data_IF_882625557542
#
_entry.id   IF_882625557542
#
_cell.length_a   1.000
_cell.length_b   1.000
_cell.length_c   1.000
_cell.angle_alpha   90.00
_cell.angle_beta   90.00
_cell.angle_gamma   90.00
#
_symmetry.space_group_name_H-M   'P 1'
#
loop_
_entity.id
_entity.type
_entity.pdbx_description
1 polymer ?
#
# COMPACT_ATOMS: atom_id res chain seq x y z
N UNK A 1 18.60 16.03 7.37
CA UNK A 1 20.21 15.90 6.96
C UNK A 1 20.14 14.87 6.20
N UNK A 2 19.09 14.84 5.15
CA UNK A 2 17.79 13.00 5.21
C UNK A 2 17.87 12.94 3.76
N UNK A 3 17.82 13.70 3.33
CA UNK A 3 18.07 13.74 1.39
C UNK A 3 19.39 13.12 0.87
N UNK A 4 20.50 12.68 1.72
CA UNK A 4 21.73 12.10 1.31
C UNK A 4 21.77 10.91 1.52
N UNK A 5 20.84 10.15 2.40
CA UNK A 5 21.16 8.51 2.64
C UNK A 5 20.91 7.60 1.30
N UNK A 6 21.64 6.90 1.08
CA UNK A 6 21.82 6.57 -0.26
C UNK A 6 22.34 6.95 -1.34
N UNK A 7 22.20 8.38 -1.71
CA UNK A 7 22.42 9.18 -2.54
C UNK A 7 24.37 9.67 -2.18
N UNK A 8 24.43 9.99 -1.37
CA UNK A 8 26.00 10.96 -1.18
C UNK A 8 26.39 9.73 0.35
N UNK A 9 25.92 9.02 0.93
CA UNK A 9 26.66 8.06 2.20
C UNK A 9 25.60 6.52 2.27
N UNK A 10 26.03 5.88 3.03
CA UNK A 10 25.19 4.59 3.17
C UNK A 10 25.08 5.00 4.57
N UNK A 11 23.99 4.68 5.52
CA UNK A 11 24.07 4.42 6.77
C UNK A 11 24.43 2.95 7.44
N UNK A 12 25.20 2.55 8.06
CA UNK A 12 25.79 1.39 8.97
C UNK A 12 25.39 0.96 10.47
N UNK A 13 25.32 -0.16 10.72
CA UNK A 13 25.46 -0.56 11.64
C UNK A 13 26.55 -1.38 12.12
N UNK A 14 27.31 -0.94 13.48
CA UNK A 14 28.71 -1.20 13.78
C UNK A 14 28.54 -1.46 14.88
N UNK A 15 29.49 -2.63 15.49
CA UNK A 15 30.05 -3.01 17.09
C UNK A 15 31.08 -1.80 17.10
N UNK A 16 31.21 -1.55 18.62
CA UNK A 16 32.11 -0.91 19.57
C UNK A 16 32.56 -2.25 20.27
N UNK A 17 33.68 -1.32 20.96
CA UNK A 17 34.82 -2.96 21.49
C UNK A 17 33.82 -3.12 23.15
N UNK A 18 32.85 -2.98 22.93
CA UNK A 18 31.84 -3.02 24.27
C UNK A 18 30.55 -3.97 23.86
N UNK A 19 31.03 -4.71 22.21
CA UNK A 19 29.31 -4.91 21.82
C UNK A 19 28.40 -4.03 21.53
N UNK A 20 28.25 -2.99 21.88
CA UNK A 20 27.09 -1.96 21.58
C UNK A 20 27.25 -2.04 20.39
N UNK A 21 26.05 -1.69 19.97
CA UNK A 21 25.94 -1.47 18.12
C UNK A 21 25.82 0.15 18.34
N UNK A 22 25.88 1.08 17.08
CA UNK A 22 26.09 2.26 17.18
C UNK A 22 25.60 2.21 15.32
N UNK A 23 25.25 3.84 14.69
CA UNK A 23 25.14 3.90 13.50
C UNK A 23 25.86 5.12 12.97
N UNK A 24 26.58 4.64 12.17
CA UNK A 24 27.73 5.14 11.43
C UNK A 24 26.97 5.28 10.16
N UNK A 25 28.18 5.69 9.26
CA UNK A 25 28.21 6.56 8.26
C UNK A 25 29.22 5.74 6.89
N UNK A 26 29.14 5.38 5.45
CA UNK A 26 30.14 4.74 4.99
C UNK A 26 29.84 5.42 3.21
N UNK A 27 30.92 6.99 3.22
CA UNK A 27 30.42 7.93 1.64
C UNK A 27 30.63 7.00 0.16
N UNK A 28 29.46 7.60 -0.01
CA UNK A 28 29.18 6.83 -1.36
C UNK A 28 30.34 7.53 -2.38
N UNK A 29 31.39 6.52 -2.70
CA UNK A 29 32.88 7.01 -3.60
C UNK A 29 32.47 6.64 -4.93
N UNK A 30 32.09 7.79 -6.02
CA UNK A 30 32.31 7.28 -7.77
C UNK A 30 33.34 6.96 -7.82
N UNK A 31 33.61 5.90 -8.04
CA UNK A 31 35.40 5.37 -8.40
C UNK A 31 35.90 6.17 -9.50
N UNK A 32 34.89 6.34 -10.68
CA UNK A 32 35.16 6.78 -12.06
C UNK A 32 34.26 7.94 -11.90
N UNK A 33 34.71 9.19 -11.24
CA UNK A 33 34.39 10.70 -11.14
C UNK A 33 34.63 11.01 -12.36
N UNK A 34 36.13 11.43 -12.32
CA UNK A 34 36.73 11.81 -13.92
C UNK A 34 36.11 11.67 -14.99
N UNK A 35 35.61 10.51 -15.45
CA UNK A 35 35.20 10.05 -16.06
C UNK A 35 33.99 10.13 -16.80
N UNK A 36 33.18 10.00 -15.44
CA UNK A 36 31.77 10.86 -15.33
C UNK A 36 31.71 12.10 -15.61
N UNK A 37 32.76 13.11 -15.03
CA UNK A 37 33.22 14.73 -15.29
C UNK A 37 33.12 14.98 -16.73
N UNK A 38 34.26 14.17 -17.56
CA UNK A 38 33.99 13.96 -18.95
C UNK A 38 33.25 13.69 -20.11
N UNK A 39 32.31 12.85 -19.41
CA UNK A 39 31.62 12.16 -20.38
C UNK A 39 30.25 13.31 -20.21
N UNK A 40 29.92 13.97 -19.12
CA UNK A 40 29.05 14.91 -18.55
C UNK A 40 29.22 16.42 -19.78
N UNK A 41 30.31 16.44 -20.02
CA UNK A 41 31.11 17.60 -20.72
C UNK A 41 30.36 17.77 -21.96
N UNK A 42 30.58 16.28 -22.64
CA UNK A 42 29.55 15.98 -23.90
C UNK A 42 28.32 16.48 -24.21
N UNK A 43 27.56 16.86 -22.79
CA UNK A 43 26.23 17.40 -23.36
C UNK A 43 25.98 18.59 -22.58
N UNK A 44 26.89 19.56 -22.55
CA UNK A 44 27.66 20.83 -21.98
C UNK A 44 27.86 21.64 -23.32
N UNK A 45 28.18 20.50 -24.95
CA UNK A 45 28.04 21.44 -25.89
C UNK A 45 26.98 21.71 -27.15
N UNK A 46 26.54 22.97 -27.19
CA UNK A 46 25.43 23.20 -28.15
C UNK A 46 25.86 22.23 -29.48
N UNK A 47 26.43 22.35 -30.46
CA UNK A 47 26.89 21.28 -31.09
C UNK A 47 27.01 19.62 -31.21
N UNK A 48 26.48 18.82 -30.37
CA UNK A 48 26.90 17.61 -29.70
C UNK A 48 25.77 16.98 -30.74
N UNK A 49 25.79 15.68 -31.66
CA UNK A 49 24.88 15.13 -32.22
C UNK A 49 24.79 13.64 -31.52
N UNK A 50 23.81 13.03 -32.18
CA UNK A 50 23.54 11.72 -31.34
C UNK A 50 24.18 10.89 -32.66
N UNK A 51 25.28 11.27 -33.41
CA UNK A 51 26.12 10.01 -33.60
C UNK A 51 27.50 10.22 -33.28
N UNK A 52 27.86 11.36 -32.74
CA UNK A 52 28.95 11.79 -31.92
C UNK A 52 29.10 10.87 -30.39
N UNK A 53 27.60 11.29 -30.13
CA UNK A 53 27.13 10.19 -29.37
C UNK A 53 27.49 8.82 -29.06
N UNK A 54 26.87 8.29 -29.97
CA UNK A 54 27.32 6.74 -30.38
C UNK A 54 28.60 6.52 -30.20
N UNK A 55 29.17 7.40 -31.11
CA UNK A 55 31.11 6.89 -31.20
C UNK A 55 31.57 6.93 -29.79
N UNK A 56 30.93 7.67 -28.86
CA UNK A 56 31.63 7.81 -26.90
C UNK A 56 31.33 6.61 -26.78
N UNK A 57 29.97 5.79 -26.80
CA UNK A 57 29.48 5.76 -25.97
C UNK A 57 30.40 4.16 -26.70
N UNK A 58 31.05 3.85 -27.55
CA UNK A 58 31.13 2.30 -28.34
C UNK A 58 32.51 2.85 -27.78
N UNK A 59 33.57 3.84 -28.08
CA UNK A 59 35.07 3.92 -27.81
C UNK A 59 35.39 3.57 -26.25
N UNK A 60 34.27 3.96 -25.88
CA UNK A 60 34.55 4.41 -23.81
C UNK A 60 34.72 2.75 -23.42
N UNK A 61 35.84 2.48 -22.59
CA UNK A 61 35.94 1.54 -21.82
C UNK A 61 35.48 1.91 -20.55
N UNK A 62 35.56 2.69 -19.60
CA UNK A 62 34.67 2.77 -18.62
C UNK A 62 33.26 2.92 -18.49
N UNK A 63 32.90 3.42 -19.44
CA UNK A 63 31.15 2.91 -19.65
C UNK A 63 31.15 1.50 -19.89
N UNK A 64 31.78 0.51 -19.82
CA UNK A 64 31.54 -0.84 -20.23
C UNK A 64 31.08 -1.38 -18.47
N UNK A 65 32.11 -0.97 -17.79
CA UNK A 65 31.48 -1.19 -16.00
C UNK A 65 29.77 -0.41 -15.97
N UNK A 66 29.28 0.12 -16.48
CA UNK A 66 27.83 0.98 -16.04
C UNK A 66 26.92 -0.34 -17.15
N UNK A 67 27.45 -0.97 -17.71
CA UNK A 67 26.50 -2.04 -18.72
C UNK A 67 25.96 -3.44 -17.70
N UNK A 68 26.30 -3.04 -16.96
CA UNK A 68 25.92 -4.49 -15.80
C UNK A 68 24.65 -4.25 -15.16
N UNK A 69 23.82 -5.43 -14.55
CA UNK A 69 22.85 -5.20 -13.54
C UNK A 69 23.28 -4.82 -12.86
N UNK A 70 22.65 -3.93 -12.16
CA UNK A 70 22.83 -3.02 -10.67
C UNK A 70 21.40 -2.82 -9.91
N UNK A 71 21.68 -3.62 -8.97
CA UNK A 71 20.19 -3.37 -7.98
C UNK A 71 19.86 -2.11 -7.46
N UNK A 72 19.22 -1.32 -8.09
CA UNK A 72 18.57 -0.24 -7.78
C UNK A 72 17.89 0.39 -7.85
N UNK A 73 17.09 1.27 -7.05
CA UNK A 73 15.55 1.83 -7.24
C UNK A 73 15.81 3.42 -7.51
N UNK A 74 15.74 4.23 -8.18
CA UNK A 74 15.70 5.27 -8.79
C UNK A 74 14.76 6.44 -7.78
N UNK A 75 13.62 5.06 -8.00
CA UNK A 75 11.94 5.59 -6.96
C UNK A 75 12.11 4.50 -5.68
N UNK A 76 11.62 4.68 -4.35
CA UNK A 76 11.74 3.25 -3.47
C UNK A 76 10.10 3.04 -3.70
N UNK A 77 9.36 3.98 -4.16
CA UNK A 77 7.69 3.26 -4.50
C UNK A 77 7.71 2.94 -5.95
N UNK A 78 8.56 3.42 -6.82
CA UNK A 78 8.00 3.31 -8.42
C UNK A 78 7.99 2.31 -8.72
N UNK A 79 6.99 2.08 -10.22
CA UNK A 79 7.15 0.72 -10.49
C UNK A 79 8.39 -0.07 -11.76
N UNK A 80 8.26 -0.86 -11.66
CA UNK A 80 9.33 -1.99 -12.38
C UNK A 80 10.69 -1.85 -12.56
N UNK A 81 11.13 -1.00 -11.90
CA UNK A 81 12.52 -0.11 -11.91
C UNK A 81 13.63 -1.36 -12.15
N UNK A 82 13.48 -2.62 -12.06
CA UNK A 82 15.16 -3.47 -12.37
C UNK A 82 15.02 -3.32 -13.86
N UNK A 83 15.69 -2.48 -14.77
CA UNK A 83 16.69 -2.49 -15.83
C UNK A 83 17.86 -3.16 -15.87
N UNK A 84 17.98 -3.66 -16.45
CA UNK A 84 19.55 -4.39 -17.20
C UNK A 84 19.61 -3.48 -18.11
N UNK A 85 21.01 -2.92 -17.62
CA UNK A 85 21.58 -1.87 -18.76
C UNK A 85 22.78 -2.95 -19.66
N UNK A 86 22.24 -2.49 -21.54
CA UNK A 86 23.03 -3.12 -22.54
C UNK A 86 23.38 -1.79 -23.58
N UNK A 87 24.63 -1.80 -23.88
CA UNK A 87 25.59 -0.88 -24.43
C UNK A 87 24.68 -1.32 -25.67
N UNK A 88 24.55 -2.43 -26.18
CA UNK A 88 23.81 -2.68 -27.91
C UNK A 88 22.30 -2.05 -27.71
N UNK A 89 21.98 -2.28 -26.66
CA UNK A 89 20.02 -1.68 -26.38
C UNK A 89 20.02 -0.23 -26.71
N UNK A 90 21.12 0.43 -26.11
CA UNK A 90 20.83 1.94 -25.91
C UNK A 90 21.38 2.21 -27.08
N UNK A 91 22.91 1.97 -28.03
CA UNK A 91 23.00 1.89 -29.59
C UNK A 91 22.11 1.85 -30.30
N UNK A 92 21.01 1.03 -30.24
CA UNK A 92 20.13 0.84 -30.98
C UNK A 92 18.55 1.45 -30.99
N UNK A 93 18.66 1.88 -29.36
CA UNK A 93 17.89 3.32 -29.12
C UNK A 93 18.02 4.26 -29.62
N UNK A 94 19.37 4.73 -30.01
CA UNK A 94 19.61 6.22 -30.13
C UNK A 94 19.92 6.14 -32.09
N UNK A 95 20.12 4.86 -32.39
CA UNK A 95 19.89 4.65 -33.90
C UNK A 95 18.10 5.07 -34.20
N UNK A 96 17.38 4.22 -33.45
CA UNK A 96 15.74 4.34 -33.82
C UNK A 96 15.33 5.73 -33.88
N UNK A 97 15.91 6.79 -32.89
CA UNK A 97 15.57 7.81 -32.57
C UNK A 97 16.23 8.76 -34.02
N UNK A 98 17.51 8.41 -34.18
CA UNK A 98 17.88 9.16 -35.34
C UNK A 98 16.97 9.22 -36.84
N UNK A 99 16.71 7.42 -36.89
CA UNK A 99 15.71 7.22 -37.58
C UNK A 99 14.32 8.26 -37.71
N UNK A 100 14.15 8.15 -36.92
CA UNK A 100 12.60 8.76 -36.69
C UNK A 100 12.38 10.57 -36.42
N UNK A 101 13.92 11.12 -36.12
CA UNK A 101 13.87 12.45 -36.43
C UNK A 101 14.11 12.62 -38.07
N UNK A 102 14.65 11.63 -38.70
CA UNK A 102 14.87 12.47 -40.24
C UNK A 102 13.80 11.85 -40.29
N UNK A 103 13.02 11.13 -40.05
CA UNK A 103 11.19 10.70 -40.84
C UNK A 103 10.57 11.82 -40.36
N UNK A 104 10.67 12.86 -39.34
CA UNK A 104 9.70 13.60 -39.07
C UNK A 104 10.29 14.79 -40.06
N UNK A 105 11.73 15.28 -39.65
CA UNK A 105 12.22 16.01 -40.69
C UNK A 105 11.62 16.37 -41.78
N UNK A 106 11.46 14.92 -42.63
CA UNK A 106 10.54 14.83 -44.29
C UNK A 106 9.35 15.08 -44.36
N UNK A 107 8.86 14.73 -42.81
CA UNK A 107 7.58 14.20 -43.09
C UNK A 107 6.29 15.82 -42.13
N UNK A 108 6.80 16.27 -41.60
CA UNK A 108 5.92 17.41 -40.49
C UNK A 108 7.11 18.80 -40.94
N UNK A 109 5.85 19.53 -41.50
CA UNK A 109 6.53 20.65 -41.90
C UNK A 109 7.17 21.90 -40.53
N UNK A 110 6.73 21.27 -39.38
CA UNK A 110 6.70 22.42 -38.23
C UNK A 110 8.15 21.42 -37.16
N UNK A 111 8.51 20.35 -38.03
CA UNK A 111 9.68 19.48 -36.67
C UNK A 111 10.72 20.58 -36.27
N UNK A 112 11.00 20.42 -35.13
CA UNK A 112 12.19 21.23 -34.86
C UNK A 112 13.05 20.47 -34.55
N UNK A 113 14.43 20.04 -35.02
CA UNK A 113 15.15 18.49 -35.28
C UNK A 113 16.02 19.07 -34.09
N UNK A 114 16.92 20.11 -34.35
CA UNK A 114 17.80 20.63 -33.37
C UNK A 114 16.92 20.70 -31.60
N UNK A 115 15.92 20.51 -31.03
CA UNK A 115 14.75 21.39 -29.93
C UNK A 115 15.45 19.38 -29.57
N UNK A 116 14.31 18.96 -30.93
CA UNK A 116 13.73 17.40 -30.41
C UNK A 116 15.55 16.40 -29.93
N UNK A 117 16.21 16.94 -30.70
CA UNK A 117 17.76 15.99 -30.20
C UNK A 117 18.07 16.73 -28.95
N UNK A 118 18.16 17.78 -28.75
CA UNK A 118 18.38 18.38 -27.62
C UNK A 118 17.80 17.56 -26.66
N UNK A 119 16.76 17.59 -26.17
CA UNK A 119 15.71 16.96 -25.33
C UNK A 119 15.82 15.36 -25.29
N UNK A 120 15.95 14.85 -26.25
CA UNK A 120 16.68 13.31 -26.23
C UNK A 120 17.97 13.38 -25.78
N UNK A 121 18.95 14.32 -25.64
CA UNK A 121 20.35 14.25 -25.56
C UNK A 121 20.39 14.63 -23.73
N UNK A 122 19.40 15.57 -23.22
CA UNK A 122 19.48 15.32 -22.03
C UNK A 122 18.50 14.42 -21.70
N UNK A 123 17.50 13.42 -22.25
CA UNK A 123 16.95 12.14 -21.45
C UNK A 123 18.08 11.19 -21.27
N UNK A 124 18.83 11.40 -22.58
CA UNK A 124 20.20 10.33 -22.51
C UNK A 124 20.86 10.38 -20.97
N UNK A 125 21.32 11.37 -20.88
CA UNK A 125 22.22 12.48 -20.05
C UNK A 125 21.56 11.98 -18.65
N UNK A 126 20.68 12.16 -17.97
CA UNK A 126 19.75 11.63 -17.01
C UNK A 126 19.57 10.24 -16.83
N UNK A 127 19.40 9.46 -17.66
CA UNK A 127 19.64 7.96 -17.63
C UNK A 127 21.13 7.40 -17.31
N UNK A 128 22.12 7.97 -17.94
CA UNK A 128 23.62 8.04 -17.36
C UNK A 128 24.10 8.41 -16.07
N UNK A 129 23.44 9.58 -15.63
CA UNK A 129 23.45 10.17 -14.53
C UNK A 129 23.36 8.67 -13.44
N UNK A 130 21.94 8.49 -13.65
CA UNK A 130 21.50 6.93 -12.90
C UNK A 130 22.56 6.23 -12.68
N UNK A 131 22.87 5.88 -14.02
CA UNK A 131 23.56 4.68 -14.20
C UNK A 131 24.96 5.05 -13.17
N UNK A 132 25.27 6.27 -13.16
CA UNK A 132 26.79 6.40 -12.73
C UNK A 132 26.72 6.14 -11.42
N UNK A 133 25.38 6.62 -10.51
CA UNK A 133 24.77 6.79 -9.07
C UNK A 133 24.77 5.12 -8.85
N UNK A 134 24.42 4.41 -9.70
CA UNK A 134 24.15 2.89 -9.36
C UNK A 134 25.01 2.36 -9.41
N UNK A 135 26.17 2.82 -10.02
CA UNK A 135 27.34 1.90 -10.00
C UNK A 135 28.09 2.09 -8.59
N UNK A 136 28.17 3.51 -8.54
CA UNK A 136 29.04 4.17 -7.67
C UNK A 136 28.45 3.05 -6.09
N UNK A 137 27.15 3.37 -5.95
CA UNK A 137 26.53 2.35 -5.09
C UNK A 137 26.21 1.09 -4.55
N UNK A 138 26.64 0.45 -5.97
CA UNK A 138 26.78 -0.74 -5.97
C UNK A 138 28.26 -1.28 -5.75
N UNK A 139 29.25 -0.14 -5.75
CA UNK A 139 30.72 -0.89 -5.04
C UNK A 139 30.48 -0.56 -3.66
N UNK A 140 29.60 0.74 -3.22
CA UNK A 140 29.64 0.97 -1.89
C UNK A 140 29.16 -0.25 -1.25
N UNK A 141 28.63 -0.84 -1.59
CA UNK A 141 27.59 -2.12 -1.16
C UNK A 141 28.73 -3.20 -0.87
N UNK A 142 29.43 -3.55 -2.21
CA UNK A 142 30.29 -4.42 -1.96
C UNK A 142 31.32 -4.40 -0.91
N UNK A 143 32.09 -2.90 -0.43
CA UNK A 143 32.59 -2.49 0.53
C UNK A 143 32.29 -2.90 1.92
N UNK A 144 30.64 -2.66 2.20
CA UNK A 144 30.04 -2.86 3.64
C UNK A 144 30.08 -4.35 3.60
N UNK A 145 29.37 -4.97 2.49
CA UNK A 145 29.81 -6.69 2.46
C UNK A 145 31.32 -7.20 2.99
N UNK A 146 32.27 -6.95 2.41
CA UNK A 146 33.69 -7.49 3.00
C UNK A 146 34.46 -6.53 4.28
N UNK A 147 33.68 -5.81 4.64
CA UNK A 147 34.04 -4.93 6.22
C UNK A 147 33.31 -5.75 6.99
N UNK A 148 34.43 -6.88 7.99
CA UNK A 148 33.79 -7.67 8.74
C UNK A 148 32.94 -6.67 10.08
N UNK A 149 33.20 -5.29 10.12
CA UNK A 149 33.35 -4.36 11.21
C UNK A 149 31.35 -4.20 11.05
N UNK A 150 31.17 -3.98 9.59
CA UNK A 150 29.97 -3.82 9.49
C UNK A 150 28.40 -4.98 9.47
N UNK A 151 28.05 -4.70 10.10
CA UNK A 151 26.93 -5.67 10.43
C UNK A 151 25.94 -4.98 9.39
N UNK A 152 25.09 -4.50 9.38
CA UNK A 152 23.97 -4.06 8.17
C UNK A 152 24.74 -2.48 7.37
N UNK A 153 23.65 -2.56 6.63
CA UNK A 153 23.95 -0.87 5.97
C UNK A 153 22.96 -1.08 5.27
N UNK A 154 21.95 0.39 4.77
CA UNK A 154 21.41 0.91 4.32
C UNK A 154 21.52 0.42 2.82
N UNK A 155 20.11 0.25 2.23
CA UNK A 155 20.48 0.17 0.74
C UNK A 155 18.99 0.80 -0.28
N UNK A 156 19.17 0.47 -1.50
CA UNK A 156 18.23 1.04 -2.12
C UNK A 156 17.93 -0.12 -3.68
N UNK A 157 18.34 -1.43 -3.08
CA UNK A 157 18.16 -2.43 -3.70
C UNK A 157 17.08 -3.01 -4.21
N UNK A 158 16.68 -3.01 -5.36
CA UNK A 158 15.45 -3.14 -5.83
C UNK A 158 14.68 -4.21 -5.77
N UNK A 159 13.03 -4.65 -5.56
CA UNK A 159 13.04 -6.15 -4.61
C UNK A 159 12.80 -5.99 -3.69
N UNK A 160 12.46 -7.53 -3.08
CA UNK A 160 12.76 -8.10 -1.98
C UNK A 160 13.87 -8.29 -1.42
N UNK A 161 14.22 -7.84 -0.55
CA UNK A 161 15.73 -7.73 0.77
C UNK A 161 15.00 -8.26 2.04
N UNK A 162 15.56 -9.46 2.46
CA UNK A 162 15.01 -9.74 3.55
C UNK A 162 16.70 -10.43 4.74
N UNK A 163 17.48 -9.44 4.66
CA UNK A 163 18.65 -9.99 5.26
C UNK A 163 18.73 -10.03 6.76
N UNK A 164 19.03 -11.27 7.34
CA UNK A 164 19.16 -11.42 8.57
C UNK A 164 20.60 -10.92 9.10
N UNK A 165 20.42 -10.28 10.47
CA UNK A 165 21.47 -9.37 10.94
C UNK A 165 21.96 -9.80 12.42
N UNK A 166 22.42 -11.12 12.92
CA UNK A 166 22.78 -11.20 14.18
C UNK A 166 23.84 -10.37 14.90
N UNK A 167 22.93 -9.12 15.86
CA UNK A 167 23.45 -8.78 16.51
C UNK A 167 24.29 -9.08 17.83
N UNK A 168 23.41 -10.06 18.35
CA UNK A 168 23.94 -10.72 19.19
C UNK A 168 23.53 -12.46 19.34
N UNK A 169 24.07 -13.23 20.38
CA UNK A 169 23.81 -14.85 20.48
C UNK A 169 21.75 -14.49 20.68
N UNK A 170 21.09 -13.93 21.22
CA UNK A 170 20.42 -13.50 21.84
C UNK A 170 19.19 -12.63 20.62
N UNK A 171 19.90 -12.01 19.77
CA UNK A 171 19.32 -10.83 19.17
C UNK A 171 19.79 -10.75 17.56
N UNK A 172 18.59 -10.89 17.24
CA UNK A 172 18.87 -11.00 15.33
C UNK A 172 17.70 -9.82 14.85
N UNK A 173 18.38 -8.79 13.91
CA UNK A 173 16.96 -8.08 13.02
C UNK A 173 17.01 -8.69 11.78
N UNK A 174 15.63 -8.12 10.93
CA UNK A 174 15.77 -8.69 10.02
C UNK A 174 15.14 -7.18 9.15
N UNK A 175 15.76 -6.65 8.26
CA UNK A 175 15.26 -5.31 7.65
C UNK A 175 14.51 -5.91 6.13
N UNK A 176 13.26 -5.91 6.27
CA UNK A 176 12.89 -6.53 4.59
C UNK A 176 12.07 -4.71 4.05
N UNK A 177 12.69 -5.38 2.84
CA UNK A 177 12.35 -4.07 2.22
C UNK A 177 11.27 -4.78 0.62
N UNK A 178 10.79 -4.03 -0.20
CA UNK A 178 10.17 -4.60 -1.30
C UNK A 178 10.27 -2.85 -2.31
N UNK A 179 11.82 -2.88 -2.68
CA UNK A 179 11.74 -1.32 -3.25
C UNK A 179 11.37 -1.39 -4.58
N UNK A 180 10.66 -0.23 -5.28
CA UNK A 180 10.57 -0.59 -6.49
C UNK A 180 9.40 -1.37 -7.75
N UNK A 181 7.71 -1.51 -6.54
CA UNK A 181 7.44 -2.52 -6.57
C UNK A 181 6.13 -1.76 -6.89
N UNK A 182 5.86 -0.38 -6.90
CA UNK A 182 4.72 0.42 -6.90
C UNK A 182 3.96 0.24 -5.50
N UNK A 183 2.45 -0.14 -5.62
CA UNK A 183 1.61 -0.21 -4.52
C UNK A 183 1.60 -0.79 -3.74
N UNK A 184 2.68 -2.46 -4.02
CA UNK A 184 3.51 -2.82 -3.51
C UNK A 184 4.61 -3.04 -2.12
N UNK A 185 5.34 -2.07 -2.56
CA UNK A 185 6.51 -1.44 -1.90
C UNK A 185 6.37 -1.33 -0.41
N UNK A 186 7.69 -2.06 0.33
CA UNK A 186 7.23 -2.13 1.85
C UNK A 186 8.31 -1.69 2.29
N UNK A 187 8.50 -1.16 3.64
CA UNK A 187 9.68 -1.41 4.85
C UNK A 187 9.46 -1.47 5.86
N UNK A 188 9.81 -2.57 6.67
CA UNK A 188 9.90 -3.24 7.87
C UNK A 188 10.78 -3.67 8.69
N UNK A 189 11.33 -3.48 9.72
CA UNK A 189 12.30 -4.09 10.86
C UNK A 189 11.01 -5.41 11.85
N UNK A 190 11.94 -6.67 11.60
CA UNK A 190 11.44 -7.56 12.89
C UNK A 190 12.84 -7.81 13.78
N UNK A 191 12.73 -7.55 15.09
CA UNK A 191 13.55 -7.94 16.12
C UNK A 191 13.05 -9.46 16.57
N UNK A 192 14.05 -10.03 16.42
CA UNK A 192 14.03 -11.38 16.91
C UNK A 192 14.72 -11.73 18.06
N UNK A 193 14.43 -11.83 19.10
CA UNK A 193 14.87 -12.07 20.58
C UNK A 193 14.79 -13.52 21.36
N UNK A 194 15.55 -14.02 21.72
CA UNK A 194 16.00 -15.35 21.88
C UNK A 194 14.62 -16.35 20.79
N UNK A 195 15.34 -16.27 19.34
CA UNK A 195 14.28 -17.01 18.02
C UNK A 195 12.86 -16.50 18.39
N UNK A 196 12.54 -15.64 19.37
CA UNK A 196 10.96 -15.20 19.30
C UNK A 196 10.57 -14.30 18.47
N UNK A 197 9.71 -13.71 17.48
CA UNK A 197 9.71 -12.20 16.93
C UNK A 197 8.80 -11.51 17.84
N UNK A 198 9.39 -9.99 17.64
CA UNK A 198 8.67 -8.98 18.57
C UNK A 198 7.26 -8.44 17.90
N UNK A 199 6.43 -8.89 17.90
CA UNK A 199 4.97 -8.06 17.42
C UNK A 199 4.58 -7.04 18.54
N UNK A 200 3.89 -6.17 17.77
CA UNK A 200 3.42 -4.82 17.75
C UNK A 200 1.89 -4.80 18.11
N UNK A 201 1.59 -5.85 19.35
CA UNK A 201 0.23 -6.50 19.79
C UNK A 201 -0.66 -5.17 19.36
N UNK A 202 0.13 -3.87 20.19
CA UNK A 202 -0.52 -2.68 20.47
C UNK A 202 -1.32 -1.80 19.39
N UNK A 203 -0.93 -2.28 17.93
CA UNK A 203 -1.29 -1.72 16.95
C UNK A 203 -2.86 -2.40 16.28
N UNK A 204 -2.91 -3.76 17.09
CA UNK A 204 -4.50 -4.16 16.90
C UNK A 204 -5.51 -2.94 17.08
N UNK A 205 -5.07 -2.61 18.40
CA UNK A 205 -6.00 -1.28 18.82
C UNK A 205 -5.98 -0.14 18.18
N UNK A 206 -4.32 0.31 18.12
CA UNK A 206 -4.35 1.45 17.49
C UNK A 206 -5.00 2.22 16.12
N UNK A 207 -5.17 0.95 15.06
CA UNK A 207 -5.28 1.14 13.81
C UNK A 207 -6.67 0.44 13.40
N UNK A 208 -7.69 1.27 13.58
CA UNK A 208 -9.22 1.11 13.34
C UNK A 208 -9.46 -0.42 12.40
N UNK A 209 -8.50 -0.50 10.94
CA UNK A 209 -8.85 -1.43 9.74
C UNK A 209 -7.07 -1.92 10.13
N UNK A 210 -7.08 -3.19 10.73
CA UNK A 210 -5.86 -4.06 11.17
C UNK A 210 -6.31 -4.97 10.76
N UNK A 211 -5.28 -6.04 10.01
CA UNK A 211 -4.84 -7.66 10.26
C UNK A 211 -4.26 -8.18 10.69
N UNK A 212 -4.66 -9.58 11.45
CA UNK A 212 -3.46 -10.49 12.07
C UNK A 212 -2.31 -10.28 11.36
N UNK A 213 -2.26 -11.34 10.32
CA UNK A 213 -1.57 -11.24 8.85
C UNK A 213 -0.78 -10.15 8.45
N UNK A 214 -1.43 -8.79 8.63
CA UNK A 214 -0.31 -7.57 8.44
C UNK A 214 0.44 -7.56 9.73
N UNK A 215 0.23 -7.62 10.98
CA UNK A 215 0.93 -7.09 12.36
C UNK A 215 1.91 -7.88 12.49
N UNK A 216 1.74 -9.90 12.03
CA UNK A 216 2.81 -10.30 12.63
C UNK A 216 3.88 -9.99 11.61
N UNK A 217 4.17 -9.13 10.53
CA UNK A 217 5.22 -9.46 9.59
C UNK A 217 6.01 -8.25 10.14
N UNK A 218 5.69 -7.68 10.77
CA UNK A 218 7.09 -6.14 11.42
C UNK A 218 7.12 -6.28 12.93
N UNK A 219 7.90 -5.93 13.70
CA UNK A 219 8.01 -4.81 14.30
C UNK A 219 7.79 -3.83 14.78
N UNK A 220 8.23 -3.04 13.80
CA UNK A 220 8.10 -1.31 13.36
C UNK A 220 8.10 -1.53 11.81
N UNK A 221 7.20 -0.21 11.39
CA UNK A 221 6.78 -0.11 9.64
C UNK A 221 7.11 1.52 9.65
N UNK A 222 8.22 1.14 8.49
CA UNK A 222 8.42 3.16 7.66
C UNK A 222 7.98 2.71 6.58
N UNK A 223 6.51 3.01 6.29
CA UNK A 223 5.63 2.88 4.92
C UNK A 223 4.79 3.49 5.70
N UNK A 224 4.38 4.63 5.30
CA UNK A 224 3.43 5.70 5.17
C UNK A 224 2.06 5.18 3.78
N UNK A 225 1.10 5.71 4.06
CA UNK A 225 0.32 5.53 3.27
C UNK A 225 -0.39 6.85 2.63
N UNK A 226 -0.51 7.44 1.43
CA UNK A 226 -0.75 8.69 1.29
C UNK A 226 -1.92 8.45 0.29
N UNK A 227 -2.50 9.64 0.14
CA UNK A 227 -4.07 8.93 -0.50
C UNK A 227 -3.50 9.68 -2.26
N UNK A 228 -3.90 8.78 -2.80
CA UNK A 228 -3.76 9.04 -4.30
C UNK A 228 -5.39 9.45 -4.91
N UNK A 229 -4.95 11.21 -5.32
CA UNK A 229 -6.06 12.01 -5.17
C UNK A 229 -6.91 11.39 -6.78
N UNK A 230 -6.37 10.76 -7.98
CA UNK A 230 -7.02 10.33 -9.25
C UNK A 230 -7.63 9.18 -8.97
N UNK A 231 -7.24 8.25 -8.09
CA UNK A 231 -8.25 7.18 -8.13
C UNK A 231 -8.74 6.68 -6.50
N UNK A 232 -8.55 7.64 -5.90
CA UNK A 232 -9.09 7.23 -4.53
C UNK A 232 -8.64 6.31 -3.82
N UNK A 233 -7.30 6.13 -3.69
CA UNK A 233 -7.17 4.67 -3.54
C UNK A 233 -5.53 5.45 -3.10
N UNK A 234 -4.79 3.96 -1.70
CA UNK A 234 -3.65 4.70 -0.70
C UNK A 234 -2.59 4.04 -1.72
N UNK A 235 -0.99 4.63 -2.03
CA UNK A 235 0.16 4.76 -2.50
C UNK A 235 1.03 4.54 -0.95
N UNK A 236 1.75 3.28 -0.84
CA UNK A 236 3.07 3.60 -0.17
C UNK A 236 3.60 4.99 -0.41
N UNK A 237 4.04 5.28 0.90
CA UNK A 237 5.21 6.44 0.82
C UNK A 237 6.53 5.90 1.36
N UNK A 238 7.44 5.52 0.96
CA UNK A 238 9.04 5.26 1.34
C UNK A 238 9.96 6.30 1.43
N UNK A 239 10.86 6.47 1.79
CA UNK A 239 12.17 7.37 1.46
C UNK A 239 13.15 6.96 2.33
N UNK A 240 14.37 7.89 1.94
CA UNK A 240 15.50 7.41 2.22
C UNK A 240 15.61 7.32 3.82
N UNK A 241 15.23 8.46 4.60
CA UNK A 241 15.49 8.98 5.61
C UNK A 241 14.69 8.02 6.54
N UNK A 242 14.11 6.86 6.60
CA UNK A 242 13.39 5.86 7.56
C UNK A 242 14.56 5.05 7.40
N UNK A 243 15.19 4.82 6.64
CA UNK A 243 16.66 4.10 7.29
C UNK A 243 17.10 4.28 8.14
N UNK A 244 17.25 6.07 8.69
CA UNK A 244 17.89 6.56 9.79
C UNK A 244 16.84 6.04 11.19
N UNK A 245 15.73 5.48 11.50
CA UNK A 245 14.78 5.37 12.07
C UNK A 245 15.19 4.21 12.21
N UNK A 246 15.05 3.25 10.55
CA UNK A 246 15.15 2.05 10.70
C UNK A 246 16.28 1.56 11.41
N UNK A 247 17.62 1.99 11.69
CA UNK A 247 18.94 1.41 12.16
C UNK A 247 18.66 2.32 13.86
N UNK A 248 18.21 3.34 14.12
CA UNK A 248 18.38 3.87 15.39
C UNK A 248 17.22 2.96 16.01
N UNK A 249 16.44 2.74 15.40
CA UNK A 249 15.58 1.51 16.37
C UNK A 249 15.74 0.20 16.72
N UNK A 250 16.39 -0.47 15.71
CA UNK A 250 17.18 -1.40 15.96
C UNK A 250 18.20 -1.77 17.11
N UNK A 251 19.43 -0.31 16.98
CA UNK A 251 20.45 -0.16 17.88
C UNK A 251 19.77 0.49 19.19
N UNK A 252 18.94 0.86 19.24
CA UNK A 252 18.40 1.11 20.62
C UNK A 252 17.79 0.25 21.19
N UNK A 253 16.85 -0.77 20.90
CA UNK A 253 16.12 -2.10 20.96
C UNK A 253 17.43 -3.43 21.05
N UNK A 254 18.84 -3.66 20.45
CA UNK A 254 19.88 -4.44 21.03
C UNK A 254 20.23 -4.03 21.95
N UNK A 255 21.07 -2.94 22.50
CA UNK A 255 21.75 -2.03 23.41
C UNK A 255 20.79 -2.33 24.28
N UNK A 256 19.92 -1.76 24.69
CA UNK A 256 18.51 -1.89 26.19
C UNK A 256 18.53 -3.99 26.37
N UNK A 257 18.63 -4.82 25.10
CA UNK A 257 18.59 -5.64 25.74
C UNK A 257 19.71 -6.65 26.08
N UNK A 258 21.04 -5.57 25.40
CA UNK A 258 22.29 -6.00 26.49
C UNK A 258 22.91 -5.27 27.84
N UNK A 259 22.27 -3.99 27.85
CA UNK A 259 22.00 -3.26 28.81
C UNK A 259 21.67 -2.98 30.05
N UNK A 260 20.06 -3.49 29.86
CA UNK A 260 18.76 -3.80 31.20
C UNK A 260 18.06 -4.74 29.90
N UNK A 261 17.95 -5.94 30.03
CA UNK A 261 17.26 -6.76 29.84
C UNK A 261 15.98 -6.50 30.27
N UNK A 262 15.65 -6.38 32.03
CA UNK A 262 14.08 -5.85 32.84
C UNK A 262 13.73 -4.76 31.56
N UNK A 263 14.18 -4.00 31.30
CA UNK A 263 13.85 -2.91 30.55
C UNK A 263 13.48 -2.83 28.96
N UNK A 264 14.37 -4.09 28.78
CA UNK A 264 13.79 -4.04 27.16
C UNK A 264 12.70 -4.72 27.12
N UNK A 265 12.68 -6.41 27.68
CA UNK A 265 11.07 -7.23 27.86
C UNK A 265 9.92 -5.82 28.63
N UNK A 266 10.22 -5.30 29.47
CA UNK A 266 8.98 -4.07 29.52
C UNK A 266 8.37 -3.77 28.33
N UNK A 267 9.26 -2.41 27.94
CA UNK A 267 8.92 -1.86 26.35
C UNK A 267 8.55 -2.73 25.23
N UNK A 268 9.52 -3.63 25.01
CA UNK A 268 8.91 -4.28 23.28
C UNK A 268 8.21 -5.52 23.49
N UNK A 269 8.00 -5.66 24.99
CA UNK A 269 7.32 -7.32 24.77
C UNK A 269 5.97 -6.63 25.86
N UNK A 270 6.07 -6.64 27.13
CA UNK A 270 4.96 -6.04 28.20
C UNK A 270 3.96 -5.05 27.77
N UNK A 271 4.46 -4.47 27.30
CA UNK A 271 3.76 -2.74 27.14
C UNK A 271 2.99 -2.91 25.78
N UNK A 272 3.59 -3.56 24.87
CA UNK A 272 2.75 -4.12 24.07
C UNK A 272 1.70 -5.02 23.80
N UNK A 273 1.75 -6.25 24.87
CA UNK A 273 0.29 -7.02 25.33
C UNK A 273 -0.55 -6.31 26.30
N UNK A 274 0.03 -5.57 27.13
CA UNK A 274 -1.01 -4.54 28.30
C UNK A 274 -1.87 -3.51 27.41
N UNK A 275 -1.02 -2.53 26.48
CA UNK A 275 -1.56 -2.04 25.41
C UNK A 275 -3.13 -2.63 24.77
N UNK A 276 -2.27 -3.80 23.99
CA UNK A 276 -3.57 -4.39 23.55
C UNK A 276 -4.09 -4.63 24.29
N UNK A 277 -4.49 -5.64 25.83
CA UNK A 277 -5.53 -6.00 26.73
C UNK A 277 -6.17 -4.73 26.85
N UNK A 278 -5.86 -3.98 27.36
CA UNK A 278 -6.23 -2.64 28.10
C UNK A 278 -7.22 -1.89 27.21
N UNK A 279 -6.26 -1.75 25.24
CA UNK A 279 -7.55 -1.32 24.53
C UNK A 279 -8.34 -2.03 24.27
N UNK A 280 -8.53 -3.61 24.29
CA UNK A 280 -9.92 -4.14 23.79
C UNK A 280 -10.95 -4.01 25.37
N UNK A 281 -10.42 -4.21 26.52
CA UNK A 281 -11.04 -3.63 27.79
C UNK A 281 -11.94 -2.30 27.54
N UNK A 282 -10.97 -1.65 27.03
CA UNK A 282 -11.85 -0.18 26.78
C UNK A 282 -12.92 -0.36 25.61
N UNK A 283 -12.19 -1.00 24.22
CA UNK A 283 -13.29 -1.15 23.15
C UNK A 283 -14.78 -1.85 23.37
N UNK A 284 -14.92 -2.56 24.62
CA UNK A 284 -15.99 -3.14 25.12
C UNK A 284 -16.99 -1.92 25.69
N UNK A 285 -16.39 -0.95 26.55
CA UNK A 285 -17.00 0.01 26.91
C UNK A 285 -17.53 1.08 26.64
N UNK A 286 -16.69 1.80 25.58
CA UNK A 286 -16.82 3.14 24.47
C UNK A 286 -17.73 2.85 23.41
N UNK A 287 -17.81 3.68 22.52
CA UNK A 287 -18.35 3.79 21.28
C UNK A 287 -17.74 5.03 20.55
N UNK A 288 -17.06 5.70 20.89
CA UNK A 288 -16.05 6.65 20.29
C UNK A 288 -15.12 6.10 20.60
N UNK A 289 -13.50 5.89 19.73
CA UNK A 289 -12.73 5.73 19.81
C UNK A 289 -11.39 6.72 19.01
N UNK A 290 -10.80 6.71 18.98
CA UNK A 290 -9.18 7.48 18.56
C UNK A 290 -8.52 6.45 18.09
N UNK A 291 -7.88 6.61 16.88
CA UNK A 291 -7.28 5.88 16.02
C UNK A 291 -5.97 6.45 15.10
N UNK A 292 -4.93 5.77 14.97
CA UNK A 292 -3.57 6.64 14.26
C UNK A 292 -3.78 6.23 12.89
N UNK A 293 -4.00 7.62 12.22
CA UNK A 293 -4.34 7.73 10.81
C UNK A 293 -2.88 7.28 9.51
N UNK A 294 -2.40 6.61 9.22
CA UNK A 294 -1.17 6.12 8.72
C UNK A 294 -0.94 6.97 7.32
N UNK A 295 -1.42 7.55 6.99
CA UNK A 295 -0.94 9.02 6.40
C UNK A 295 -0.15 9.81 7.32
N UNK A 296 -1.11 10.69 8.38
CA UNK A 296 -0.35 11.35 8.79
C UNK A 296 0.71 11.10 10.23
N UNK A 297 0.17 10.26 10.55
CA UNK A 297 0.67 10.16 11.86
C UNK A 297 0.26 10.26 12.75
N UNK A 298 -1.19 11.16 12.55
CA UNK A 298 -1.78 11.90 13.41
C UNK A 298 -2.72 11.12 14.16
N UNK A 299 -3.81 11.65 14.92
CA UNK A 299 -5.41 10.60 15.23
C UNK A 299 -6.64 11.45 14.84
N UNK A 300 -7.42 10.25 14.63
CA UNK A 300 -8.86 10.40 14.04
C UNK A 300 -10.19 9.97 15.05
N UNK A 301 -11.21 10.74 15.37
CA UNK A 301 -12.02 10.26 16.35
C UNK A 301 -13.01 9.52 15.20
N UNK A 302 -13.41 8.10 15.82
CA UNK A 302 -14.27 7.76 14.89
C UNK A 302 -15.65 7.05 15.77
N UNK A 303 -16.99 7.57 15.59
CA UNK A 303 -18.01 7.06 16.53
C UNK A 303 -19.29 5.69 15.68
N UNK A 304 -19.04 4.50 16.68
CA UNK A 304 -19.39 3.61 15.88
C UNK A 304 -20.83 3.18 16.91
N UNK A 305 -22.04 2.84 16.35
CA UNK A 305 -23.34 2.69 16.88
C UNK A 305 -24.27 1.45 16.22
N UNK A 306 -24.61 0.98 17.32
CA UNK A 306 -25.61 -0.10 16.58
C UNK A 306 -24.88 -1.58 16.32
N UNK A 307 -25.47 -2.23 14.68
CA UNK A 307 -24.90 -3.58 14.80
C UNK A 307 -23.49 -3.16 14.33
N UNK A 308 -22.59 -2.03 13.67
CA UNK A 308 -21.88 -1.72 13.35
C UNK A 308 -20.89 -1.44 14.88
N UNK A 309 -21.06 -0.95 15.78
CA UNK A 309 -20.70 -1.23 17.00
C UNK A 309 -20.23 -2.73 17.09
N UNK A 310 -21.24 -3.31 17.36
CA UNK A 310 -20.86 -4.60 18.02
C UNK A 310 -20.22 -5.72 16.83
N UNK A 311 -20.24 -5.73 15.62
CA UNK A 311 -19.66 -5.96 14.14
C UNK A 311 -17.97 -5.52 14.73
N UNK A 312 -17.71 -4.23 14.79
CA UNK A 312 -16.26 -3.78 15.76
C UNK A 312 -16.03 -4.39 16.41
N UNK A 313 -16.81 -4.96 17.83
CA UNK A 313 -16.18 -5.26 19.34
C UNK A 313 -15.40 -6.70 18.70
N UNK A 314 -17.08 -6.95 18.00
CA UNK A 314 -16.78 -8.60 17.49
C UNK A 314 -15.49 -9.06 16.68
N UNK A 315 -15.54 -8.20 15.66
CA UNK A 315 -13.99 -8.04 14.69
C UNK A 315 -12.65 -8.17 16.10
N UNK A 316 -12.54 -6.79 16.99
CA UNK A 316 -11.04 -6.33 17.69
C UNK A 316 -11.44 -7.70 18.60
N UNK A 317 -12.28 -7.68 19.40
CA UNK A 317 -12.23 -8.63 20.46
C UNK A 317 -12.02 -10.56 20.02
N UNK A 318 -12.39 -11.05 19.29
CA UNK A 318 -12.39 -12.35 18.48
C UNK A 318 -11.43 -11.82 18.14
N UNK A 319 -10.73 -11.51 16.79
CA UNK A 319 -9.58 -11.33 16.28
C UNK A 319 -8.41 -11.35 17.16
N UNK A 320 -8.65 -10.82 18.27
CA UNK A 320 -7.53 -10.81 19.53
C UNK A 320 -6.49 -12.51 19.54
N UNK A 321 -7.71 -13.33 19.80
CA UNK A 321 -7.25 -14.66 19.84
C UNK A 321 -6.46 -15.47 19.19
N UNK A 322 -6.26 -14.77 18.43
CA UNK A 322 -4.77 -14.82 17.12
C UNK A 322 -3.52 -14.83 17.45
N UNK A 323 -3.49 -14.15 18.36
CA UNK A 323 -2.28 -13.31 18.56
C UNK A 323 -1.31 -14.40 20.17
N UNK A 324 -2.79 -15.38 20.75
CA UNK A 324 -2.62 -16.02 21.92
C UNK A 324 -1.28 -16.56 21.82
N UNK A 325 -0.94 -17.34 20.51
CA UNK A 325 -0.02 -18.34 20.36
C UNK A 325 1.25 -17.24 20.18
N UNK A 326 1.35 -16.45 19.71
CA UNK A 326 2.56 -15.33 19.83
C UNK A 326 2.83 -14.91 20.90
N UNK A 327 1.71 -14.65 22.05
CA UNK A 327 2.24 -14.46 23.48
C UNK A 327 2.58 -15.32 23.70
N UNK A 328 2.29 -16.49 24.16
CA UNK A 328 2.62 -17.42 24.74
C UNK A 328 4.13 -17.96 24.51
N UNK A 329 4.51 -17.96 23.02
CA UNK A 329 6.01 -18.14 22.67
C UNK A 329 6.79 -17.57 23.94
N UNK A 330 6.30 -16.21 24.29
CA UNK A 330 7.43 -16.01 25.77
C UNK A 330 7.22 -16.34 26.88
N UNK A 331 6.55 -17.48 27.05
CA UNK A 331 6.36 -17.53 28.45
C UNK A 331 7.67 -17.71 29.48
N UNK A 332 8.53 -18.59 28.51
CA UNK A 332 9.89 -18.98 28.95
C UNK A 332 10.63 -17.89 29.59
N UNK A 333 10.52 -16.58 28.76
CA UNK A 333 11.01 -15.62 28.85
C UNK A 333 10.73 -14.79 30.04
N UNK A 334 9.45 -14.19 29.86
CA UNK A 334 8.75 -13.14 30.65
C UNK A 334 6.76 -13.49 31.39
N UNK A 335 6.31 -13.03 32.41
CA UNK A 335 5.60 -13.60 32.82
C UNK A 335 4.00 -12.92 31.94
N UNK A 336 3.37 -13.71 30.76
CA UNK A 336 2.56 -13.75 29.84
C UNK A 336 1.36 -13.87 30.11
N UNK A 337 0.99 -14.88 31.02
CA UNK A 337 -0.38 -15.46 31.64
C UNK A 337 -1.51 -14.64 31.76
N UNK A 338 -1.28 -13.58 32.32
CA UNK A 338 -2.25 -12.37 32.89
C UNK A 338 -2.83 -11.82 31.34
N UNK A 339 -2.05 -11.64 30.66
CA UNK A 339 -2.55 -11.18 29.20
C UNK A 339 -3.39 -12.21 28.41
N UNK A 340 -3.10 -13.18 28.60
CA UNK A 340 -3.64 -14.53 27.99
C UNK A 340 -5.09 -14.41 28.63
N UNK A 341 -5.20 -14.03 29.99
CA UNK A 341 -6.50 -14.60 30.77
C UNK A 341 -7.28 -13.29 30.53
N UNK A 342 -6.38 -12.19 30.38
CA UNK A 342 -7.30 -10.87 30.12
C UNK A 342 -7.99 -10.61 28.94
N UNK A 343 -7.02 -11.44 27.51
CA UNK A 343 -8.01 -11.76 26.36
C UNK A 343 -8.87 -12.42 26.60
N UNK A 344 -8.79 -13.63 27.11
CA UNK A 344 -9.67 -14.33 27.33
C UNK A 344 -11.08 -14.42 27.92
N UNK A 345 -10.86 -13.50 28.98
CA UNK A 345 -11.63 -12.42 29.60
C UNK A 345 -13.04 -11.79 28.77
N UNK A 346 -12.20 -10.93 28.02
CA UNK A 346 -13.04 -10.13 27.31
C UNK A 346 -13.80 -10.51 25.95
N UNK A 347 -13.12 -11.92 25.54
CA UNK A 347 -13.84 -12.63 24.49
C UNK A 347 -14.62 -13.25 25.59
N UNK A 348 -14.99 -14.04 26.51
CA UNK A 348 -16.34 -14.50 27.30
C UNK A 348 -17.16 -13.74 27.45
N UNK A 349 -16.57 -12.31 27.68
CA UNK A 349 -17.67 -11.24 28.29
C UNK A 349 -18.12 -10.58 27.00
N UNK A 350 -17.19 -10.41 25.86
CA UNK A 350 -17.86 -10.44 24.88
C UNK A 350 -19.45 -11.23 24.19
N UNK A 351 -18.82 -12.71 24.26
CA UNK A 351 -19.56 -13.70 23.63
C UNK A 351 -21.73 -13.51 23.68
N UNK A 352 -22.05 -13.46 24.82
CA UNK A 352 -23.25 -13.42 25.09
C UNK A 352 -24.31 -11.90 24.59
N UNK A 353 -23.03 -10.74 24.05
CA UNK A 353 -24.08 -10.01 23.11
C UNK A 353 -23.88 -10.18 21.97
N UNK A 354 -22.86 -10.86 21.37
CA UNK A 354 -23.04 -11.63 19.85
C UNK A 354 -23.87 -12.15 19.28
N UNK A 355 -24.52 -12.80 20.52
CA UNK A 355 -25.30 -14.32 20.75
C UNK A 355 -26.58 -13.40 19.98
N UNK A 356 -27.03 -12.06 21.84
CA UNK A 356 -28.02 -11.51 21.63
C UNK A 356 -27.95 -10.60 20.12
N UNK A 357 -26.92 -10.27 19.63
CA UNK A 357 -27.21 -9.45 18.72
C UNK A 357 -27.59 -10.15 17.06
N UNK A 358 -27.53 -11.58 17.18
CA UNK A 358 -27.71 -12.24 16.08
C UNK A 358 -28.97 -12.17 16.21
N UNK A 359 -29.82 -13.13 17.11
CA UNK A 359 -31.17 -12.66 17.27
C UNK A 359 -31.74 -11.62 16.77
N UNK A 360 -31.04 -10.45 17.43
CA UNK A 360 -31.70 -9.11 16.58
C UNK A 360 -31.72 -8.94 15.33
N UNK A 361 -30.72 -9.40 14.77
CA UNK A 361 -30.49 -8.90 13.96
C UNK A 361 -31.46 -9.93 12.50
N UNK A 362 -31.47 -11.39 13.04
CA UNK A 362 -32.66 -12.29 12.60
C UNK A 362 -34.13 -11.83 12.28
N UNK A 363 -34.22 -10.97 13.44
CA UNK A 363 -35.86 -10.77 13.52
C UNK A 363 -35.99 -9.53 12.96
N UNK A 364 -35.10 -8.47 12.92
CA UNK A 364 -35.14 -7.33 12.03
C UNK A 364 -34.85 -7.97 10.38
N UNK A 365 -33.90 -8.67 10.19
CA UNK A 365 -34.02 -9.06 9.00
C UNK A 365 -35.46 -9.86 8.40
N UNK A 366 -36.01 -10.68 9.05
CA UNK A 366 -37.28 -11.29 9.00
C UNK A 366 -38.61 -9.99 8.94
N UNK A 367 -38.47 -8.82 10.02
CA UNK A 367 -39.67 -8.16 9.14
C UNK A 367 -38.98 -7.50 7.85
N UNK A 368 -37.89 -7.01 7.56
CA UNK A 368 -37.44 -6.03 6.31
C UNK A 368 -37.93 -7.38 4.85
N UNK A 369 -37.53 -8.71 5.57
CA UNK A 369 -38.34 -8.95 3.88
C UNK A 369 -39.74 -9.74 4.07
N UNK A 370 -40.55 -9.42 5.15
CA UNK A 370 -42.02 -9.32 5.17
C UNK A 370 -42.71 -7.96 3.82
N UNK A 371 -42.03 -7.21 4.32
CA UNK A 371 -41.92 -6.06 3.38
C UNK A 371 -41.27 -6.27 2.06
N UNK A 372 -40.28 -6.75 1.82
CA UNK A 372 -39.47 -6.70 0.79
C UNK A 372 -40.25 -8.11 -0.20
N UNK A 373 -40.83 -8.86 -0.02
CA UNK A 373 -41.01 -10.10 -0.90
C UNK A 373 -42.26 -9.77 -1.27
N UNK A 374 -43.47 -8.66 -1.03
CA UNK A 374 -44.19 -8.34 -1.93
C UNK A 374 -43.96 -7.21 -2.86
N UNK A 375 -42.65 -6.36 -2.58
CA UNK A 375 -42.21 -4.98 -3.50
C UNK A 375 -41.43 -5.99 -4.51
N UNK A 376 -40.84 -7.34 -4.48
CA UNK A 376 -40.06 -8.00 -5.53
C UNK A 376 -40.87 -8.54 -7.22
N UNK A 377 -41.95 -8.61 -7.00
CA UNK A 377 -42.74 -8.86 -8.47
C UNK A 377 -43.12 -7.88 -8.63
N UNK A 378 -43.77 -6.64 -7.91
CA UNK A 378 -43.86 -5.48 -8.57
C UNK A 378 -42.91 -4.50 -9.29
N UNK A 379 -41.43 -4.36 -8.50
CA UNK A 379 -40.55 -3.98 -9.38
C UNK A 379 -39.85 -4.70 -10.68
N UNK A 380 -40.09 -6.05 -10.70
CA UNK A 380 -39.82 -6.80 -11.23
C UNK A 380 -40.60 -6.29 -12.79
N UNK A 381 -42.03 -6.54 -12.63
CA UNK A 381 -42.82 -6.10 -13.61
C UNK A 381 -42.70 -4.13 -14.02
N UNK A 382 -42.54 -3.79 -13.24
CA UNK A 382 -42.17 -1.94 -13.39
C UNK A 382 -41.09 -2.40 -14.37
N UNK A 383 -40.11 -2.74 -14.00
CA UNK A 383 -38.39 -2.75 -14.72
C UNK A 383 -38.75 -3.26 -15.88
N UNK A 384 -39.37 -4.12 -16.47
CA UNK A 384 -39.39 -4.41 -17.53
C UNK A 384 -40.56 -3.72 -18.53
N UNK A 385 -41.56 -3.14 -17.73
CA UNK A 385 -41.91 -2.23 -18.38
C UNK A 385 -41.14 -1.10 -18.84
N UNK A 386 -40.05 -0.53 -18.15
CA UNK A 386 -39.54 0.48 -18.20
C UNK A 386 -38.35 0.34 -19.09
N UNK A 387 -38.08 -0.83 -19.11
CA UNK A 387 -36.94 -1.31 -20.44
C UNK A 387 -37.81 -1.09 -21.93
N UNK A 388 -38.48 -1.96 -21.67
CA UNK A 388 -39.75 -2.08 -23.10
C UNK A 388 -40.06 -0.55 -23.39
N UNK A 389 -39.85 0.75 -22.38
CA UNK A 389 -40.10 2.11 -22.73
C UNK A 389 -38.88 2.66 -23.64
N UNK A 390 -37.90 2.56 -22.51
CA UNK A 390 -36.12 3.03 -22.79
C UNK A 390 -36.15 2.31 -24.36
N UNK A 391 -36.43 0.84 -25.12
CA UNK A 391 -35.99 0.40 -25.74
C UNK A 391 -37.17 1.06 -26.94
N UNK A 392 -38.10 1.54 -26.86
CA UNK A 392 -38.78 2.45 -27.51
C UNK A 392 -38.42 3.67 -27.99
N UNK A 393 -38.18 4.24 -26.57
CA UNK A 393 -37.51 5.70 -27.45
C UNK A 393 -36.25 5.56 -27.85
N UNK A 394 -35.19 4.36 -27.48
CA UNK A 394 -33.70 4.50 -28.61
C UNK A 394 -33.76 4.02 -30.07
N UNK A 395 -35.17 3.04 -30.10
CA UNK A 395 -36.13 3.05 -31.67
C UNK A 395 -36.41 4.57 -32.32
N UNK A 396 -36.94 5.05 -31.60
CA UNK A 396 -37.33 6.16 -31.98
C UNK A 396 -36.25 7.86 -32.05
N UNK A 397 -35.44 7.49 -31.13
CA UNK A 397 -34.10 8.41 -30.81
C UNK A 397 -33.74 8.20 -32.30
N UNK A 398 -33.29 6.80 -32.50
CA UNK A 398 -32.27 6.39 -34.17
C UNK A 398 -32.70 6.46 -35.32
N UNK A 399 -34.10 6.71 -35.36
CA UNK A 399 -35.20 6.91 -37.09
C UNK A 399 -35.06 8.53 -36.87
N UNK A 400 -34.91 9.63 -35.81
CA UNK A 400 -35.07 10.86 -35.86
C UNK A 400 -33.99 11.21 -36.15
N UNK A 401 -32.30 10.25 -35.22
CA UNK A 401 -31.10 10.63 -35.64
C UNK A 401 -30.92 10.73 -37.42
N UNK A 402 -31.32 9.80 -37.91
CA UNK A 402 -31.44 8.96 -39.19
C UNK A 402 -32.18 10.54 -40.09
N UNK A 403 -33.05 10.55 -39.61
CA UNK A 403 -33.81 11.39 -40.54
C UNK A 403 -33.64 12.96 -40.49
N UNK A 404 -33.14 13.49 -38.84
CA UNK A 404 -32.67 14.84 -38.65
C UNK A 404 -30.66 14.96 -39.81
N UNK A 405 -29.76 14.36 -39.40
CA UNK A 405 -28.95 13.91 -40.40
C UNK A 405 -29.88 14.66 -41.85
N UNK A 406 -30.03 13.69 -42.39
CA UNK A 406 -31.24 14.13 -43.61
C UNK A 406 -31.65 15.72 -43.96
N UNK A 407 -32.18 16.63 -42.61
CA UNK A 407 -33.24 17.86 -42.19
C UNK A 407 -33.18 18.81 -41.74
N UNK A 408 -31.44 18.53 -40.78
CA UNK A 408 -30.98 19.92 -40.14
C UNK A 408 -31.63 20.30 -39.45
N UNK A 409 -32.76 19.18 -38.60
CA UNK A 409 -33.20 19.65 -37.20
C UNK A 409 -33.08 20.20 -35.91
N UNK A 410 -33.07 20.80 -35.23
CA UNK A 410 -32.36 20.87 -33.89
C UNK A 410 -32.88 20.24 -32.94
N UNK A 411 -32.04 19.43 -31.44
CA UNK A 411 -32.26 18.33 -31.02
C UNK A 411 -33.28 18.94 -29.74
N UNK A 412 -33.48 20.19 -29.37
CA UNK A 412 -34.61 20.64 -28.37
C UNK A 412 -35.90 20.58 -29.15
N UNK A 413 -36.10 20.55 -30.49
CA UNK A 413 -37.49 20.60 -30.70
C UNK A 413 -37.96 19.12 -31.03
N UNK A 414 -37.35 18.47 -30.85
CA UNK A 414 -37.63 16.89 -30.83
C UNK A 414 -37.69 16.62 -29.63
N UNK A 415 -36.89 17.05 -28.57
CA UNK A 415 -37.27 16.25 -26.82
C UNK A 415 -38.67 16.92 -26.70
N UNK A 416 -39.15 18.17 -27.32
CA UNK A 416 -39.94 18.65 -27.21
C UNK A 416 -41.78 17.72 -27.64
N UNK A 417 -41.29 17.69 -28.95
CA UNK A 417 -42.42 16.41 -29.55
C UNK A 417 -42.37 15.12 -29.40
N UNK A 418 -41.07 14.34 -28.34
CA UNK A 418 -41.53 13.27 -27.66
C UNK A 418 -42.61 13.28 -26.45
N UNK A 419 -42.24 14.57 -25.54
CA UNK A 419 -42.93 14.74 -24.49
C UNK A 419 -44.76 15.00 -24.86
N UNK A 420 -44.77 15.53 -26.18
CA UNK A 420 -46.00 16.14 -26.68
C UNK A 420 -47.12 15.20 -27.46
N UNK A 421 -46.38 13.92 -28.10
CA UNK A 421 -46.64 13.09 -28.70
C UNK A 421 -46.26 11.28 -28.67
N UNK A 422 -46.52 11.39 -27.46
CA UNK A 422 -46.13 9.83 -26.53
C UNK A 422 -47.53 9.16 -27.54
N UNK A 423 -47.07 8.28 -27.69
CA UNK A 423 -47.87 7.09 -28.08
C UNK A 423 -48.32 6.09 -27.24
N UNK A 424 -48.33 6.79 -25.68
CA UNK A 424 -47.88 5.96 -24.18
C UNK A 424 -48.61 6.78 -23.54
N UNK A 425 -49.71 7.17 -23.40
CA UNK A 425 -50.54 8.45 -22.61
C UNK A 425 -49.91 7.73 -20.91
N UNK A 426 -49.97 6.40 -20.60
CA UNK A 426 -49.50 5.97 -18.90
C UNK A 426 -48.28 6.59 -18.23
N UNK A 427 -47.47 7.27 -19.57
CA UNK A 427 -45.63 6.89 -19.51
C UNK A 427 -45.59 8.23 -18.19
N UNK A 428 -45.97 9.28 -18.31
CA UNK A 428 -45.72 10.21 -16.99
C UNK A 428 -46.77 9.38 -15.43
N UNK A 429 -47.82 8.65 -15.40
CA UNK A 429 -47.62 8.07 -14.35
C UNK A 429 -47.38 6.57 -13.90
N UNK A 430 -46.68 6.34 -14.91
CA UNK A 430 -45.93 4.96 -14.79
C UNK A 430 -44.71 5.44 -13.92
N UNK A 431 -43.79 6.69 -14.57
CA UNK A 431 -42.82 6.68 -14.85
C UNK A 431 -42.56 7.08 -12.83
N UNK A 432 -43.60 8.00 -12.50
CA UNK A 432 -43.50 8.22 -11.20
C UNK A 432 -43.64 7.04 -10.04
N UNK A 433 -44.71 6.31 -10.66
CA UNK A 433 -44.56 5.15 -9.92
C UNK A 433 -43.78 3.97 -9.56
N UNK A 434 -42.49 3.60 -11.13
CA UNK A 434 -41.66 3.29 -11.18
C UNK A 434 -40.65 3.69 -9.78
N UNK A 435 -40.42 5.07 -10.65
CA UNK A 435 -39.61 5.81 -9.07
C UNK A 435 -39.26 5.63 -7.53
N UNK A 436 -40.64 5.42 -7.24
CA UNK A 436 -41.21 5.30 -5.76
C UNK A 436 -40.85 4.04 -5.64
N UNK A 437 -41.12 3.42 -6.57
CA UNK A 437 -40.89 1.49 -6.10
C UNK A 437 -39.75 1.35 -6.50
N UNK A 438 -38.99 1.68 -7.17
CA UNK A 438 -37.85 1.42 -7.20
C UNK A 438 -36.79 1.86 -5.95
N UNK A 439 -36.92 2.93 -5.76
CA UNK A 439 -36.33 4.26 -4.76
C UNK A 439 -36.43 2.84 -3.32
N UNK A 440 -37.83 2.04 -3.16
CA UNK A 440 -38.05 1.92 -1.98
C UNK A 440 -37.13 0.32 -2.12
N UNK A 441 -37.69 -0.32 -3.27
CA UNK A 441 -36.93 -1.92 -3.11
C UNK A 441 -35.23 -1.22 -2.99
N UNK A 442 -34.92 -0.40 -3.82
CA UNK A 442 -33.15 -0.43 -3.62
C UNK A 442 -32.92 -0.13 -2.68
N UNK A 443 -33.70 0.92 -1.50
CA UNK A 443 -33.35 1.12 -0.15
C UNK A 443 -33.13 -0.15 0.40
N UNK A 444 -34.48 -1.29 0.58
CA UNK A 444 -34.47 -2.11 1.72
C UNK A 444 -33.36 -3.66 1.27
N UNK A 445 -33.29 -3.54 -0.22
CA UNK A 445 -32.52 -4.11 -0.54
C UNK A 445 -31.04 -4.18 0.06
N UNK A 446 -30.65 -2.79 -0.21
CA UNK A 446 -29.29 -2.60 0.19
C UNK A 446 -29.60 -2.83 1.53
N UNK A 447 -30.37 -2.46 2.71
CA UNK A 447 -30.11 -2.43 3.76
C UNK A 447 -30.45 -3.89 4.37
N UNK A 448 -30.98 -4.95 4.01
CA UNK A 448 -30.87 -6.42 3.67
C UNK A 448 -29.32 -6.78 3.53
N UNK A 449 -29.28 -6.64 2.44
CA UNK A 449 -27.67 -6.86 1.63
C UNK A 449 -26.85 -6.44 3.05
N UNK A 450 -26.65 -5.37 3.68
CA UNK A 450 -25.85 -4.99 4.72
C UNK A 450 -26.12 -5.48 5.72
N UNK A 451 -27.34 -6.17 6.40
CA UNK A 451 -27.59 -6.50 7.93
C UNK A 451 -27.04 -8.14 7.51
N UNK A 452 -27.46 -8.91 6.24
CA UNK A 452 -26.87 -9.86 6.13
C UNK A 452 -25.47 -10.30 5.76
N UNK A 453 -24.41 -9.61 5.96
CA UNK A 453 -23.32 -8.73 5.85
C UNK A 453 -23.30 -8.87 7.50
N UNK A 454 -23.27 -7.87 7.57
CA UNK A 454 -22.78 -7.88 9.65
C UNK A 454 -23.35 -9.23 10.34
N UNK A 455 -24.36 -9.83 9.93
CA UNK A 455 -25.15 -11.04 10.47
C UNK A 455 -23.84 -11.86 10.65
N UNK A 456 -23.32 -12.25 9.04
CA UNK A 456 -22.50 -13.31 8.68
C UNK A 456 -20.82 -12.68 9.58
N UNK A 457 -20.24 -11.64 9.79
CA UNK A 457 -19.36 -11.06 10.29
C UNK A 457 -19.49 -11.77 11.98
N UNK A 458 -20.61 -11.24 12.76
CA UNK A 458 -20.88 -11.52 13.41
C UNK A 458 -20.92 -12.81 14.08
N UNK A 459 -21.82 -14.08 13.05
CA UNK A 459 -21.92 -15.06 13.84
C UNK A 459 -20.55 -15.84 12.97
N UNK A 460 -19.55 -15.49 12.44
CA UNK A 460 -18.22 -15.41 12.38
C UNK A 460 -17.27 -15.29 13.83
N UNK A 461 -17.30 -14.21 14.32
CA UNK A 461 -16.61 -13.60 15.56
C UNK A 461 -17.14 -14.92 16.75
N UNK A 462 -18.53 -15.06 16.63
CA UNK A 462 -18.68 -15.92 17.85
C UNK A 462 -18.39 -17.24 17.33
N UNK A 463 -18.38 -17.84 16.48
CA UNK A 463 -17.91 -19.43 15.75
C UNK A 463 -16.37 -19.23 16.55
N UNK A 464 -15.55 -18.23 16.02
CA UNK A 464 -14.09 -17.91 16.55
C UNK A 464 -13.71 -18.05 18.21
N UNK A 465 -14.77 -17.70 18.53
CA UNK A 465 -14.85 -17.84 20.41
C UNK A 465 -15.01 -19.23 20.51
N UNK A 466 -16.23 -19.79 20.29
CA UNK A 466 -16.51 -21.31 20.65
C UNK A 466 -15.16 -22.51 20.23
N UNK A 467 -14.58 -22.26 19.12
CA UNK A 467 -13.52 -22.57 18.31
C UNK A 467 -12.84 -22.66 19.27
N UNK A 468 -11.93 -21.72 19.74
CA UNK A 468 -10.72 -21.36 20.95
C UNK A 468 -11.22 -22.28 21.78
N UNK A 469 -12.13 -21.88 22.60
CA UNK A 469 -12.77 -23.01 24.13
C UNK A 469 -12.48 -23.84 23.76
N UNK A 470 -13.03 -24.32 22.97
CA UNK A 470 -13.56 -25.77 22.49
C UNK A 470 -12.05 -26.76 22.25
N UNK A 471 -10.77 -25.81 21.74
CA UNK A 471 -10.15 -26.43 21.84
C UNK A 471 -9.14 -27.03 23.00
N UNK A 472 -9.83 -26.37 24.43
CA UNK A 472 -8.68 -26.35 25.98
C UNK A 472 -9.86 -27.43 26.84
N UNK A 473 -10.22 -28.00 26.05
CA UNK A 473 -10.90 -29.17 26.49
C UNK A 473 -10.30 -30.33 25.90
#
# INVERSE_FOLDING_TARGET
MDEKINEEYLLVLKKNSENLIFVDYENIVNPILSEQIEFNSFFSKSSSTLKELISLIDDSKYLEKLYFFHKYCVSLIGTYQQKLFSKTEIIKQIKTHIDLFELKSRNEENFNEYEAVSEYLQEIKNEFEIRFKSYAINISYKKCIEDINIISFSHRSAGWSNPIYNLNENFSIEIKTNFGFGNSSYFYTIIKYKNIEITPFSDWINYEHAKFSEIVRYTRIYTRYIKHLKYNSYKPNIENYYWEDAMTFAKDACNLSITDESKFIEKYILDECEEMVYGLENIFLKDKFNFIDRETNGHYEVNKKGHYLMEFRGEKISGSLEFVNKILAFRDITKVDIFITRLENCNKKIQPYLLKEIETIKDELNVLQKEFEPLKPIYKELSIKDENYNNEFLKIKREIIKNCREKGIEFDEILYFYKKNTSFPEYEEFHEEFKIISEKYNKLNQTISNLNLVFSKIKEYETNIQKYFSKEK
#
